data_IF_962951997672
#
_entry.id   IF_962951997672
#
_cell.length_a   1.000
_cell.length_b   1.000
_cell.length_c   1.000
_cell.angle_alpha   90.00
_cell.angle_beta   90.00
_cell.angle_gamma   90.00
#
_symmetry.space_group_name_H-M   'P 1'
#
loop_
_entity.id
_entity.type
_entity.pdbx_description
1 polymer ?
#
# COMPACT_ATOMS: atom_id res chain seq x y z
N UNK A 1 1.64 12.22 21.06
CA UNK A 1 1.04 11.03 20.75
C UNK A 1 1.91 9.60 20.61
N UNK A 2 2.06 8.83 22.03
CA UNK A 2 2.91 7.81 21.93
C UNK A 2 2.89 7.15 20.68
N UNK A 3 3.76 6.18 20.36
CA UNK A 3 4.04 5.32 18.91
C UNK A 3 2.98 4.36 18.99
N UNK A 4 2.75 4.22 17.70
CA UNK A 4 1.28 2.85 17.48
C UNK A 4 2.29 1.31 17.11
N UNK A 5 1.75 0.63 17.65
CA UNK A 5 2.28 -1.00 18.08
C UNK A 5 1.16 -2.08 17.23
N UNK A 6 2.18 -2.52 16.58
CA UNK A 6 1.06 -3.70 15.61
C UNK A 6 0.50 -4.51 16.78
N UNK A 7 -0.78 -4.72 16.59
CA UNK A 7 -1.26 -5.79 17.70
C UNK A 7 -0.82 -7.03 17.41
N UNK A 8 -0.91 -7.67 18.92
CA UNK A 8 -0.49 -9.42 18.28
C UNK A 8 -1.77 -10.09 17.21
N UNK A 9 -2.20 -9.84 16.97
CA UNK A 9 -3.27 -10.47 16.33
C UNK A 9 -2.90 -9.97 14.78
N UNK A 10 -2.87 -8.58 14.13
CA UNK A 10 -1.91 -8.35 13.13
C UNK A 10 -0.78 -8.64 12.46
N UNK A 11 -0.08 -8.97 13.90
CA UNK A 11 1.48 -9.64 13.74
C UNK A 11 1.24 -10.82 13.34
N UNK A 12 0.33 -11.68 14.20
CA UNK A 12 0.53 -13.22 13.28
C UNK A 12 -0.25 -13.29 12.32
N UNK A 13 -1.35 -12.82 11.49
CA UNK A 13 -1.96 -12.53 10.10
C UNK A 13 -0.64 -11.94 9.43
N UNK A 14 -0.34 -10.65 9.60
CA UNK A 14 1.18 -10.35 8.57
C UNK A 14 2.35 -11.39 8.45
N UNK A 15 2.56 -12.27 9.51
CA UNK A 15 3.34 -13.47 9.83
C UNK A 15 3.17 -14.56 8.63
N UNK A 16 1.95 -14.87 8.57
CA UNK A 16 1.11 -15.76 8.12
C UNK A 16 1.75 -15.72 6.67
N UNK A 17 0.54 -14.00 6.26
CA UNK A 17 0.92 -13.31 4.52
C UNK A 17 2.42 -13.36 4.13
N UNK A 18 3.24 -13.26 5.08
CA UNK A 18 4.61 -13.22 4.42
C UNK A 18 5.56 -14.64 3.91
N UNK A 19 5.15 -15.69 6.05
CA UNK A 19 5.88 -16.84 5.81
C UNK A 19 5.11 -17.88 5.69
N UNK A 20 4.00 -18.11 5.96
CA UNK A 20 3.15 -19.37 5.29
C UNK A 20 2.51 -19.42 3.80
N UNK A 21 1.86 -18.24 4.02
CA UNK A 21 0.80 -18.05 2.52
C UNK A 21 1.61 -17.48 1.61
N UNK A 22 2.47 -16.89 1.35
CA UNK A 22 4.00 -15.77 0.18
C UNK A 22 2.87 -14.97 -0.45
N UNK A 23 2.08 -14.19 0.45
CA UNK A 23 1.19 -13.81 -0.32
C UNK A 23 1.74 -12.22 0.13
N UNK A 24 2.50 -11.77 0.43
CA UNK A 24 3.50 -10.15 1.00
C UNK A 24 4.36 -10.93 0.38
N UNK A 25 5.32 -10.39 -0.32
CA UNK A 25 6.53 -11.01 -1.21
C UNK A 25 7.39 -9.27 -1.54
N UNK A 26 9.20 -9.86 -1.25
CA UNK A 26 9.48 -8.94 -1.19
C UNK A 26 9.41 -8.18 -2.82
N UNK A 27 9.06 -6.71 -2.96
CA UNK A 27 9.34 -6.56 -4.51
C UNK A 27 10.48 -6.85 -5.18
N UNK A 28 9.85 -7.06 -6.77
CA UNK A 28 10.93 -7.10 -7.59
C UNK A 28 10.83 -5.82 -8.43
N UNK A 29 12.15 -5.29 -8.54
CA UNK A 29 12.45 -3.81 -9.05
C UNK A 29 11.83 -4.26 -10.20
N UNK A 30 12.57 -5.04 -11.45
CA UNK A 30 12.59 -5.60 -12.40
C UNK A 30 10.88 -5.37 -12.64
N UNK A 31 9.96 -6.24 -11.82
CA UNK A 31 8.28 -6.09 -12.57
C UNK A 31 7.85 -4.98 -12.65
N UNK A 32 8.42 -3.39 -12.09
CA UNK A 32 7.58 -2.23 -12.11
C UNK A 32 8.63 -1.67 -13.64
N UNK A 33 7.44 -0.67 -14.06
CA UNK A 33 8.15 0.06 -15.34
C UNK A 33 7.91 1.41 -15.14
N UNK A 34 9.14 1.18 -14.00
CA UNK A 34 10.14 3.04 -13.26
C UNK A 34 10.62 3.99 -14.70
N UNK A 35 10.65 3.17 -16.47
CA UNK A 35 11.10 4.01 -17.04
C UNK A 35 10.67 5.53 -17.26
N UNK A 36 9.44 6.03 -16.70
CA UNK A 36 8.95 7.49 -16.65
C UNK A 36 8.92 7.89 -15.37
N UNK A 37 9.14 7.39 -14.34
CA UNK A 37 9.22 7.38 -12.94
C UNK A 37 7.69 6.70 -12.61
N UNK A 38 7.21 7.23 -10.99
CA UNK A 38 5.65 6.25 -10.97
C UNK A 38 5.22 7.54 -9.69
N UNK A 39 4.14 7.51 -9.82
CA UNK A 39 3.27 7.79 -8.72
C UNK A 39 3.19 7.17 -7.54
N UNK A 40 3.26 7.77 -6.38
CA UNK A 40 3.52 7.11 -4.75
C UNK A 40 2.40 7.14 -4.08
N UNK A 41 1.37 6.73 -3.59
CA UNK A 41 -0.21 6.96 -3.12
C UNK A 41 0.35 6.34 -1.75
N UNK A 42 0.64 6.79 -0.40
CA UNK A 42 1.02 5.95 0.99
C UNK A 42 0.20 7.04 1.68
N UNK A 43 0.19 6.56 2.77
CA UNK A 43 -0.78 7.13 4.02
C UNK A 43 0.58 8.77 4.35
N UNK A 44 -0.54 9.46 4.66
CA UNK A 44 0.36 10.80 5.42
C UNK A 44 0.88 10.95 6.52
N UNK A 45 1.55 9.39 6.80
CA UNK A 45 2.25 9.16 8.35
C UNK A 45 3.65 9.81 8.14
N UNK A 46 4.00 10.83 8.76
CA UNK A 46 5.24 11.26 8.46
C UNK A 46 6.48 10.09 9.22
N UNK A 47 6.20 9.53 9.73
CA UNK A 47 7.09 8.24 10.78
C UNK A 47 7.49 7.05 9.70
N UNK A 48 6.67 6.96 8.50
CA UNK A 48 6.55 6.28 7.50
C UNK A 48 7.56 6.36 6.46
N UNK A 49 7.62 7.98 5.76
CA UNK A 49 7.82 8.84 4.98
C UNK A 49 9.36 8.05 4.12
N UNK A 50 10.42 8.61 5.19
CA UNK A 50 11.44 8.57 5.04
C UNK A 50 12.04 6.69 4.14
N UNK A 51 11.83 6.07 4.97
CA UNK A 51 12.08 4.11 3.90
C UNK A 51 11.05 4.30 3.25
N UNK A 52 9.88 5.02 3.04
CA UNK A 52 9.32 4.57 1.86
C UNK A 52 9.87 5.45 0.42
N UNK A 53 10.62 6.33 0.84
CA UNK A 53 11.15 7.26 -0.16
C UNK A 53 12.27 6.58 -0.70
N UNK A 54 13.00 5.82 0.19
CA UNK A 54 14.45 5.06 0.09
C UNK A 54 14.08 3.56 -0.66
N UNK A 55 12.89 2.82 -0.10
CA UNK A 55 12.40 1.94 -0.70
C UNK A 55 12.08 2.23 -2.04
N UNK A 56 11.48 3.07 -2.43
CA UNK A 56 11.10 3.61 -4.24
C UNK A 56 12.53 3.86 -4.81
N UNK A 57 13.04 4.55 -4.59
CA UNK A 57 14.51 5.15 -4.79
C UNK A 57 15.33 4.00 -5.01
N UNK A 58 15.24 3.14 -3.90
CA UNK A 58 15.88 1.64 -4.31
C UNK A 58 15.43 0.63 -5.79
N UNK A 59 14.19 0.83 -5.52
CA UNK A 59 13.41 0.11 -6.21
C UNK A 59 13.93 0.56 -7.95
N UNK A 60 13.82 2.09 -8.29
CA UNK A 60 14.58 2.72 -9.23
C UNK A 60 15.66 2.47 -9.61
N UNK A 61 16.83 2.43 -8.92
CA UNK A 61 18.42 1.82 -8.82
C UNK A 61 18.37 0.56 -9.45
N UNK A 62 18.04 -0.42 -8.96
CA UNK A 62 17.85 -1.97 -9.27
C UNK A 62 17.22 -2.12 -10.58
N UNK A 63 16.20 -1.31 -11.29
CA UNK A 63 16.15 -1.16 -12.18
C UNK A 63 16.84 -0.59 -13.04
N UNK A 64 17.79 0.11 -13.12
CA UNK A 64 18.60 0.74 -13.66
C UNK A 64 18.08 2.23 -14.44
N UNK A 65 17.30 2.41 -13.75
CA UNK A 65 16.21 3.80 -13.62
C UNK A 65 16.80 4.78 -13.11
N UNK A 66 16.33 6.09 -13.63
CA UNK A 66 16.77 7.24 -12.73
C UNK A 66 15.22 7.23 -11.68
N UNK A 67 15.21 7.34 -10.04
CA UNK A 67 14.65 7.92 -9.36
C UNK A 67 13.55 8.54 -9.45
N UNK A 68 12.42 8.83 -9.52
CA UNK A 68 10.72 10.03 -10.10
C UNK A 68 9.72 9.48 -9.40
N UNK A 69 10.02 9.74 -7.88
CA UNK A 69 8.60 9.16 -7.17
C UNK A 69 7.89 10.56 -7.31
N UNK A 70 6.98 10.41 -7.52
CA UNK A 70 5.65 11.96 -7.33
C UNK A 70 4.43 11.18 -5.98
N UNK A 71 5.17 11.63 -5.06
CA UNK A 71 4.15 11.47 -3.74
C UNK A 71 2.73 12.26 -3.67
N UNK A 72 1.55 11.38 -3.27
CA UNK A 72 0.60 12.11 -3.51
C UNK A 72 0.04 11.25 -2.18
N UNK A 73 0.13 12.00 -1.11
CA UNK A 73 -0.50 11.63 0.42
C UNK A 73 -1.52 12.54 0.84
N UNK A 74 -2.31 10.83 1.65
CA UNK A 74 -3.84 11.50 2.18
C UNK A 74 -4.03 10.41 3.55
N UNK A 75 -4.34 10.92 4.67
CA UNK A 75 -4.19 10.22 5.50
C UNK A 75 -5.24 8.85 5.40
N UNK A 76 -4.80 7.20 5.54
CA UNK A 76 -5.24 6.17 5.34
C UNK A 76 -4.43 6.05 3.48
N UNK A 77 -3.94 6.50 3.10
CA UNK A 77 -3.42 6.72 1.79
C UNK A 77 -4.30 6.17 0.67
N UNK A 78 -3.86 5.66 -0.05
CA UNK A 78 -4.80 4.43 -1.12
C UNK A 78 -5.97 4.33 -0.67
N UNK A 79 -6.32 3.65 0.39
CA UNK A 79 -7.22 3.03 0.72
C UNK A 79 -8.39 3.84 1.11
N UNK A 80 -8.29 5.29 0.98
CA UNK A 80 -9.16 6.41 1.06
C UNK A 80 -9.99 6.11 -0.51
N UNK A 81 -9.21 5.42 -1.59
CA UNK A 81 -10.00 5.32 -2.77
C UNK A 81 -10.98 3.90 -2.82
N UNK A 82 -11.13 3.22 -2.22
CA UNK A 82 -11.64 2.27 -1.80
C UNK A 82 -13.48 2.87 -1.66
N UNK A 83 -14.22 2.18 -2.64
CA UNK A 83 -15.69 2.55 -2.27
C UNK A 83 -16.13 2.35 -0.85
N UNK A 84 -15.36 1.30 -0.22
CA UNK A 84 -16.05 0.84 0.81
C UNK A 84 -15.39 1.45 1.79
N UNK A 85 -14.45 2.42 1.77
CA UNK A 85 -13.81 3.66 2.87
C UNK A 85 -15.01 4.45 3.54
N UNK A 86 -14.90 4.31 4.38
CA UNK A 86 -16.07 5.58 5.14
C UNK A 86 -15.34 6.11 6.13
N UNK A 87 -14.96 7.49 5.83
CA UNK A 87 -14.77 8.16 6.77
C UNK A 87 -15.47 9.92 6.73
N UNK A 88 -16.28 9.93 7.48
CA UNK A 88 -17.69 10.65 7.58
C UNK A 88 -17.28 12.40 7.57
N UNK A 89 -15.91 12.26 8.44
CA UNK A 89 -15.31 13.54 8.53
C UNK A 89 -14.88 14.59 7.90
N UNK A 90 -14.89 13.98 6.19
CA UNK A 90 -14.11 13.72 5.08
C UNK A 90 -14.43 13.59 4.55
N UNK A 91 -15.36 14.13 4.02
CA UNK A 91 -15.94 14.07 2.62
C UNK A 91 -15.15 14.43 1.17
N UNK A 92 -15.25 13.60 0.25
CA UNK A 92 -14.30 14.22 -0.66
C UNK A 92 -12.88 13.61 -1.43
N UNK A 93 -12.59 13.10 -0.55
CA UNK A 93 -11.07 13.27 -0.18
C UNK A 93 -10.66 11.90 -1.39
N UNK A 94 -11.22 11.38 -1.31
CA UNK A 94 -11.48 10.13 -2.55
C UNK A 94 -11.62 11.17 -3.79
N UNK A 95 -12.04 11.58 -4.55
CA UNK A 95 -12.49 12.45 -5.62
C UNK A 95 -11.35 13.04 -6.24
N UNK A 96 -10.48 14.07 -5.09
CA UNK A 96 -9.55 15.11 -5.13
C UNK A 96 -8.65 14.16 -5.09
N UNK A 97 -8.16 12.87 -4.80
CA UNK A 97 -7.40 12.15 -5.43
C UNK A 97 -7.07 11.23 -6.40
N UNK A 98 -7.91 11.22 -6.55
CA UNK A 98 -8.51 10.55 -8.25
C UNK A 98 -7.88 11.34 -9.40
N UNK A 99 -8.38 13.12 -9.11
CA UNK A 99 -8.39 13.90 -10.07
C UNK A 99 -7.00 14.40 -9.84
N UNK A 100 -6.10 14.33 -8.93
CA UNK A 100 -4.66 14.62 -8.62
C UNK A 100 -3.99 13.53 -9.59
N UNK A 101 -3.93 11.93 -9.30
CA UNK A 101 -3.21 10.99 -10.17
C UNK A 101 -4.01 11.28 -11.39
N UNK A 102 -5.12 11.62 -11.61
CA UNK A 102 -5.06 12.03 -13.76
C UNK A 102 -4.34 12.97 -13.78
N UNK A 103 -4.08 14.20 -13.02
CA UNK A 103 -3.47 15.06 -13.68
C UNK A 103 -2.23 14.96 -13.46
N UNK A 104 -1.30 14.42 -11.96
CA UNK A 104 -0.24 14.14 -12.54
C UNK A 104 0.42 13.13 -13.41
N UNK A 105 -0.68 12.27 -13.91
CA UNK A 105 -0.06 11.29 -15.19
C UNK A 105 -0.14 12.24 -16.21
N UNK A 106 -0.79 12.76 -16.22
CA UNK A 106 -0.30 14.19 -17.71
C UNK A 106 0.39 14.91 -17.29
N UNK A 107 0.84 15.60 -16.52
CA UNK A 107 1.75 16.62 -16.49
C UNK A 107 2.69 15.90 -16.42
N UNK A 108 3.21 14.81 -15.58
CA UNK A 108 4.45 14.41 -15.59
C UNK A 108 5.05 13.21 -16.51
N UNK A 109 3.89 12.66 -17.47
CA UNK A 109 4.06 11.64 -18.01
C UNK A 109 4.23 10.38 -17.60
N UNK A 110 3.86 10.19 -16.20
CA UNK A 110 3.81 9.08 -15.50
C UNK A 110 2.29 8.42 -15.26
N UNK A 111 2.57 6.94 -15.89
CA UNK A 111 1.05 6.28 -15.67
C UNK A 111 1.76 4.66 -14.61
N UNK A 112 2.97 4.26 -14.30
CA UNK A 112 3.22 3.51 -13.32
C UNK A 112 2.47 4.33 -11.79
N UNK A 113 1.89 3.50 -10.95
CA UNK A 113 1.03 4.01 -10.42
C UNK A 113 1.14 2.78 -8.82
N UNK A 114 1.88 3.40 -8.01
CA UNK A 114 2.01 2.37 -6.33
C UNK A 114 1.06 2.64 -5.40
N UNK A 115 0.08 1.89 -5.13
CA UNK A 115 -0.53 2.05 -4.32
C UNK A 115 0.04 1.08 -2.55
N UNK A 116 -0.03 2.52 -1.76
CA UNK A 116 0.32 1.84 -0.02
C UNK A 116 -0.81 1.42 0.73
N UNK A 117 -0.59 0.44 1.57
CA UNK A 117 -1.24 0.73 3.02
C UNK A 117 0.01 0.22 3.89
N UNK A 118 -0.39 0.95 4.91
CA UNK A 118 1.14 0.74 6.11
C UNK A 118 0.49 0.37 7.57
N UNK A 119 1.09 -0.64 8.06
CA UNK A 119 0.77 -1.02 9.57
C UNK A 119 2.24 -0.91 10.36
N UNK A 120 1.19 -0.50 12.08
CA UNK A 120 0.38 -0.03 12.17
C UNK A 120 0.22 1.40 11.60
N UNK A 121 -1.40 1.95 11.72
CA UNK A 121 -1.72 2.83 10.73
C UNK A 121 -3.02 3.45 11.50
N UNK A 122 -2.44 4.87 12.12
CA UNK A 122 -3.34 5.65 13.03
C UNK A 122 -5.17 5.79 12.58
N UNK A 123 -4.88 6.36 10.96
CA UNK A 123 -6.01 6.47 10.39
C UNK A 123 -6.89 5.39 10.19
N UNK A 124 -6.09 4.08 9.79
CA UNK A 124 -6.91 2.80 10.33
C UNK A 124 -7.65 2.35 11.28
N UNK A 125 -6.80 2.24 12.47
CA UNK A 125 -6.89 2.34 14.03
C UNK A 125 -8.70 3.24 14.29
N UNK A 126 -8.29 4.57 13.96
CA UNK A 126 -9.52 5.34 14.27
C UNK A 126 -10.70 5.05 13.40
N UNK A 127 -10.45 4.42 12.31
CA UNK A 127 -11.58 3.82 11.22
C UNK A 127 -12.05 2.39 11.82
N UNK A 128 -11.21 1.92 13.01
CA UNK A 128 -11.78 0.55 13.08
C UNK A 128 -11.34 -0.26 12.25
N UNK A 129 -10.68 -0.40 11.35
CA UNK A 129 -10.04 -0.90 10.40
C UNK A 129 -8.63 -1.89 10.44
N UNK A 130 -8.84 -3.27 10.71
CA UNK A 130 -7.75 -3.95 10.98
C UNK A 130 -7.05 -4.06 9.67
N UNK A 131 -5.81 -4.73 10.13
CA UNK A 131 -5.23 -5.32 8.69
C UNK A 131 -5.55 -6.07 7.33
N UNK A 132 -6.05 -6.70 7.61
CA UNK A 132 -6.89 -7.56 6.38
C UNK A 132 -7.78 -6.41 5.81
N UNK A 133 -8.91 -5.99 6.85
CA UNK A 133 -9.64 -5.38 5.51
C UNK A 133 -8.57 -3.86 4.73
N UNK A 134 -7.45 -3.68 5.86
CA UNK A 134 -6.75 -2.84 5.24
C UNK A 134 -6.27 -2.73 3.95
N UNK A 135 -5.97 -4.21 3.20
CA UNK A 135 -5.47 -4.97 2.25
C UNK A 135 -6.24 -5.17 1.50
N UNK A 136 -7.66 -5.41 2.21
CA UNK A 136 -9.28 -5.18 1.12
C UNK A 136 -9.34 -3.93 0.60
N UNK A 137 -9.33 -3.09 1.37
CA UNK A 137 -9.16 -1.72 0.76
C UNK A 137 -7.95 -1.17 -0.49
N UNK A 138 -6.83 -1.55 -0.13
CA UNK A 138 -5.86 -1.37 -0.94
C UNK A 138 -6.41 -1.96 -2.39
N UNK A 139 -6.49 -3.45 -2.48
CA UNK A 139 -7.00 -4.01 -3.35
C UNK A 139 -8.42 -3.55 -3.88
N UNK A 140 -9.74 -2.56 -3.09
CA UNK A 140 -10.88 -1.98 -3.95
C UNK A 140 -9.90 -0.89 -4.41
N UNK A 141 -9.47 -0.36 -3.72
CA UNK A 141 -8.19 1.03 -4.33
C UNK A 141 -7.71 0.70 -6.14
N UNK A 142 -6.90 0.09 -6.14
CA UNK A 142 -6.30 -1.08 -7.29
C UNK A 142 -7.42 -0.62 -7.99
N UNK A 143 -9.07 -0.94 -8.38
CA UNK A 143 -9.84 -1.19 -9.15
C UNK A 143 -10.52 -0.20 -9.96
N UNK A 144 -10.42 0.88 -8.71
CA UNK A 144 -11.14 2.12 -9.08
C UNK A 144 -10.23 3.07 -9.65
N UNK A 145 -8.61 2.81 -9.65
CA UNK A 145 -7.56 3.41 -10.14
C UNK A 145 -7.14 3.03 -11.84
N UNK A 146 -7.57 1.59 -11.94
CA UNK A 146 -7.85 1.07 -13.08
C UNK A 146 -8.55 1.72 -13.96
N UNK A 147 -10.09 2.28 -13.18
CA UNK A 147 -11.08 2.64 -14.35
C UNK A 147 -10.56 3.70 -14.57
N UNK A 148 -9.54 4.89 -13.80
CA UNK A 148 -9.40 5.95 -13.99
C UNK A 148 -8.45 6.08 -15.42
N UNK A 149 -7.87 5.83 -15.80
CA UNK A 149 -7.13 5.50 -17.17
C UNK A 149 -6.36 4.01 -17.38
N UNK A 150 -7.09 3.52 -18.75
CA UNK A 150 -5.98 2.21 -18.94
C UNK A 150 -4.91 2.21 -19.55
N UNK A 151 -4.21 3.31 -19.19
CA UNK A 151 -2.41 2.80 -19.20
C UNK A 151 -1.94 2.90 -17.99
N UNK A 152 -2.55 3.05 -16.98
CA UNK A 152 -2.26 2.99 -15.69
C UNK A 152 -1.56 1.37 -14.98
N UNK A 153 -0.75 1.44 -14.80
CA UNK A 153 0.05 0.18 -14.31
C UNK A 153 0.16 0.34 -12.66
N UNK A 154 -0.86 -0.06 -12.35
CA UNK A 154 -0.91 -0.50 -10.66
C UNK A 154 -0.47 -1.40 -10.17
N UNK A 155 0.40 -0.77 -8.89
CA UNK A 155 0.86 -1.97 -8.20
C UNK A 155 0.44 -1.71 -6.40
N UNK A 156 0.11 -2.99 -5.83
CA UNK A 156 0.23 -2.76 -4.69
C UNK A 156 0.89 -2.88 -3.24
N UNK A 157 1.25 -2.49 -2.48
CA UNK A 157 2.64 -2.61 -1.70
C UNK A 157 1.55 -2.34 -0.01
N UNK A 158 2.34 -3.08 0.97
CA UNK A 158 2.03 -3.10 2.41
C UNK A 158 3.57 -2.98 3.03
N UNK A 159 3.49 -1.75 3.66
CA UNK A 159 4.61 -1.38 4.55
C UNK A 159 4.77 -1.63 5.93
N UNK A 160 5.22 -2.07 6.43
CA UNK A 160 5.23 -2.81 8.07
C UNK A 160 6.40 -2.49 8.60
N UNK A 161 5.55 -1.26 9.65
CA UNK A 161 6.97 -1.74 11.28
C UNK A 161 6.63 -2.20 11.67
N UNK A 162 7.56 -3.70 11.73
CA UNK A 162 7.50 -4.42 11.97
C UNK A 162 7.75 -4.58 14.21
N UNK A 163 8.02 -3.39 14.76
CA UNK A 163 8.27 -2.73 16.00
C UNK A 163 8.29 -4.15 16.79
N UNK A 164 9.65 -4.65 17.31
CA UNK A 164 9.61 -5.84 18.12
C UNK A 164 10.68 -5.32 19.38
N UNK A 165 9.64 -4.85 20.46
CA UNK A 165 10.19 -4.38 21.40
C UNK A 165 10.92 -5.69 22.48
N UNK A 166 10.82 -6.87 21.80
CA UNK A 166 11.11 -8.05 22.84
C UNK A 166 12.40 -8.90 22.06
N UNK A 167 12.69 -8.45 21.07
CA UNK A 167 13.84 -9.56 20.03
C UNK A 167 14.88 -8.77 20.01
N UNK A 168 15.33 -7.28 20.54
CA UNK A 168 16.46 -6.83 20.63
C UNK A 168 17.14 -6.68 19.16
N UNK A 169 16.57 -6.87 18.52
CA UNK A 169 17.10 -6.92 16.68
C UNK A 169 16.95 -5.43 16.21
N UNK A 170 16.24 -4.00 16.93
CA UNK A 170 15.62 -3.25 16.60
C UNK A 170 14.42 -2.68 15.84
N UNK A 171 14.53 -1.52 15.81
CA UNK A 171 12.94 -1.26 14.66
C UNK A 171 13.03 -1.55 13.14
N UNK A 172 12.79 -2.55 12.78
CA UNK A 172 12.63 -3.07 11.63
C UNK A 172 11.42 -2.30 10.51
N UNK A 173 11.14 -1.60 9.39
CA UNK A 173 10.37 -1.59 8.59
C UNK A 173 10.33 -2.05 7.29
N UNK A 174 9.47 -2.61 6.62
CA UNK A 174 9.78 -3.48 5.31
C UNK A 174 8.42 -3.50 4.61
N UNK A 175 8.68 -3.25 3.18
CA UNK A 175 7.81 -2.97 1.88
C UNK A 175 7.53 -4.18 1.36
N UNK A 176 6.52 -4.58 1.46
CA UNK A 176 6.06 -6.38 0.78
C UNK A 176 4.91 -5.84 -0.44
N UNK A 177 4.91 -6.50 -1.88
CA UNK A 177 4.45 -6.58 -2.93
C UNK A 177 3.34 -7.22 -2.61
N UNK A 178 2.07 -7.10 -3.18
CA UNK A 178 0.53 -7.99 -2.96
C UNK A 178 0.03 -7.88 -4.29
N UNK A 179 -0.11 -9.12 -4.62
CA UNK A 179 -1.23 -9.52 -6.23
C UNK A 179 -2.81 -9.21 -6.11
N UNK A 180 -3.32 -8.69 -6.35
CA UNK A 180 -4.69 -8.47 -6.42
C UNK A 180 -5.47 -9.78 -6.82
N UNK A 181 -4.93 -10.88 -7.33
CA UNK A 181 -5.00 -12.05 -8.03
C UNK A 181 -4.69 -13.16 -6.98
N UNK A 182 -3.53 -12.80 -6.10
CA UNK A 182 -3.25 -14.07 -5.31
C UNK A 182 -4.67 -13.91 -3.85
N UNK A 183 -4.68 -12.46 -3.72
CA UNK A 183 -5.39 -11.78 -2.23
C UNK A 183 -6.80 -12.80 -2.78
N UNK A 184 -7.56 -12.46 -4.17
CA UNK A 184 -8.58 -12.67 -4.47
C UNK A 184 -8.79 -13.90 -4.38
N UNK A 185 -7.82 -14.83 -4.93
CA UNK A 185 -7.76 -16.15 -4.57
C UNK A 185 -7.71 -16.77 -3.44
N UNK A 186 -7.36 -16.61 -2.71
CA UNK A 186 -7.15 -16.47 -0.96
C UNK A 186 -8.86 -16.51 -0.11
N UNK A 187 -9.11 -15.07 -0.58
CA UNK A 187 -10.32 -15.11 0.06
C UNK A 187 -11.32 -16.06 -0.78
N UNK A 188 -11.56 -16.33 -1.98
CA UNK A 188 -12.05 -17.77 -2.49
C UNK A 188 -11.86 -18.97 -1.70
N UNK A 189 -10.88 -19.37 -1.29
CA UNK A 189 -10.60 -20.66 -0.99
C UNK A 189 -11.14 -20.49 0.77
N UNK A 190 -11.00 -19.36 1.05
CA UNK A 190 -12.54 -19.07 2.80
C UNK A 190 -13.88 -19.43 2.85
N UNK A 191 -14.24 -18.80 1.65
CA UNK A 191 -15.36 -18.59 1.61
C UNK A 191 -16.13 -20.05 0.61
N UNK A 192 -15.51 -20.96 0.44
CA UNK A 192 -15.76 -21.81 0.30
C UNK A 192 -15.02 -23.33 0.73
N UNK A 193 -15.51 -23.82 2.41
CA UNK A 193 -15.05 -24.49 3.25
C UNK A 193 -15.93 -26.04 2.37
N UNK A 194 -14.73 -26.53 1.63
CA UNK A 194 -15.07 -28.28 1.67
C UNK A 194 -15.10 -28.21 0.18
N UNK A 195 -14.73 -28.94 -0.45
CA UNK A 195 -15.13 -30.43 -0.99
C UNK A 195 -14.28 -31.19 0.14
#
# INVERSE_FOLDING_TARGET
>A
MGKLILGESDKQLLKQLVEVEKLLIVPEAHKLDLSRGAIVVPCADGDQMDDLFDDIRSLAIESGKKPRPHFLTEHGGAMVLSPEWHDPDRPGRARRLTEDLVDAAKMKDIYTVLLFCHAPCGKATACKVDIEASIRHLMLAKRVVKQLDPQFQVRCFVHIDWHDEFTGNGHFKETYFISAETWDKRNLRRTQPGI
#
